data_IF_998318017161
#
_entry.id   IF_998318017161
#
_cell.length_a   1.000
_cell.length_b   1.000
_cell.length_c   1.000
_cell.angle_alpha   90.00
_cell.angle_beta   90.00
_cell.angle_gamma   90.00
#
_symmetry.space_group_name_H-M   'P 1'
#
loop_
_entity.id
_entity.type
_entity.pdbx_description
1 polymer ?
#
# COMPACT_ATOMS: atom_id res chain seq x y z
N UNK A 1 16.99 8.82 17.43
CA UNK A 1 16.01 7.74 17.02
C UNK A 1 15.89 6.70 17.76
N UNK A 2 14.60 6.31 17.18
CA UNK A 2 14.15 4.72 18.33
C UNK A 2 15.05 3.16 17.78
N UNK A 3 15.67 2.81 18.60
CA UNK A 3 16.31 1.08 18.21
C UNK A 3 15.38 0.65 17.68
N UNK A 4 15.62 0.34 16.51
CA UNK A 4 14.91 -1.40 15.81
C UNK A 4 15.18 -2.28 16.44
N UNK A 5 13.88 -2.95 16.45
CA UNK A 5 14.10 -4.86 16.95
C UNK A 5 14.84 -5.23 15.96
N UNK A 6 15.79 -6.16 16.53
CA UNK A 6 16.43 -7.63 15.90
C UNK A 6 15.54 -7.83 14.55
N UNK A 7 14.48 -8.25 14.71
CA UNK A 7 13.08 -9.14 13.92
C UNK A 7 13.12 -8.22 12.60
N UNK A 8 12.89 -6.45 13.45
CA UNK A 8 12.85 -5.67 12.30
C UNK A 8 13.94 -5.35 11.05
N UNK A 9 15.13 -5.62 11.82
CA UNK A 9 16.12 -5.51 10.50
C UNK A 9 16.28 -7.30 9.73
N UNK A 10 15.85 -7.38 10.32
CA UNK A 10 15.97 -9.32 9.53
C UNK A 10 14.99 -9.59 8.68
N UNK A 11 13.81 -8.48 8.72
CA UNK A 11 12.51 -9.27 7.50
C UNK A 11 13.30 -8.52 6.54
N UNK A 12 13.26 -9.61 5.67
CA UNK A 12 13.53 -8.92 3.80
C UNK A 12 12.51 -8.00 3.16
N UNK A 13 12.82 -7.14 2.67
CA UNK A 13 11.98 -6.40 1.90
C UNK A 13 11.26 -7.51 1.06
N UNK A 14 9.98 -6.90 0.86
CA UNK A 14 8.53 -7.57 -0.69
C UNK A 14 9.42 -7.63 -1.66
N UNK A 15 9.22 -9.13 -2.33
CA UNK A 15 9.98 -8.60 -3.91
C UNK A 15 9.03 -8.17 -4.82
N UNK A 16 7.68 -7.59 -4.73
CA UNK A 16 7.03 -6.93 -5.23
C UNK A 16 6.89 -5.31 -5.14
N UNK A 17 7.55 -5.03 -4.02
CA UNK A 17 7.82 -3.47 -3.51
C UNK A 17 9.36 -3.33 -4.29
N UNK A 18 10.19 -3.59 -4.63
CA UNK A 18 11.25 -4.01 -5.23
C UNK A 18 11.34 -3.67 -6.74
N UNK A 19 9.95 -4.03 -7.12
CA UNK A 19 9.86 -3.85 -8.72
C UNK A 19 9.28 -1.98 -8.46
N UNK A 20 8.56 -1.14 -7.17
CA UNK A 20 8.13 -0.08 -7.60
C UNK A 20 8.91 0.97 -8.46
N UNK A 21 10.02 0.84 -7.61
CA UNK A 21 11.44 1.79 -8.26
C UNK A 21 11.28 2.07 -9.83
N UNK A 22 10.93 0.71 -10.31
CA UNK A 22 10.81 0.57 -11.65
C UNK A 22 9.56 0.86 -12.68
N UNK A 23 8.60 0.81 -11.76
CA UNK A 23 7.06 1.01 -12.64
C UNK A 23 7.64 2.68 -12.63
N UNK A 24 7.78 3.22 -11.22
CA UNK A 24 7.61 4.84 -11.59
C UNK A 24 8.66 4.97 -12.72
N UNK A 25 9.69 5.22 -12.74
CA UNK A 25 10.70 5.40 -13.55
C UNK A 25 10.25 5.19 -15.16
N UNK A 26 9.06 4.12 -15.36
CA UNK A 26 8.96 3.83 -16.73
C UNK A 26 7.72 4.81 -16.93
N UNK A 27 6.79 4.98 -15.71
CA UNK A 27 5.54 6.35 -15.71
C UNK A 27 6.23 7.95 -15.64
N UNK A 28 7.61 8.05 -15.20
CA UNK A 28 8.23 9.35 -15.52
C UNK A 28 8.38 9.18 -16.95
N UNK A 29 8.78 8.56 -17.90
CA UNK A 29 9.11 8.42 -19.31
C UNK A 29 7.93 8.63 -20.18
N UNK A 30 6.32 8.78 -19.23
CA UNK A 30 5.51 8.78 -20.08
C UNK A 30 4.68 7.33 -20.79
N UNK A 31 5.02 6.21 -20.14
CA UNK A 31 4.94 4.85 -20.22
C UNK A 31 3.84 4.50 -19.51
N UNK A 32 2.68 4.25 -20.13
CA UNK A 32 1.34 3.77 -19.21
C UNK A 32 1.58 2.17 -18.73
N UNK A 33 1.90 2.13 -16.86
CA UNK A 33 2.19 0.63 -16.70
C UNK A 33 0.88 0.44 -16.44
N UNK A 34 0.03 -0.99 -16.30
CA UNK A 34 -1.39 -1.52 -16.02
C UNK A 34 -0.59 -2.53 -14.85
N UNK A 35 -0.91 -2.13 -13.65
CA UNK A 35 -0.46 -2.84 -12.33
C UNK A 35 -1.92 -4.25 -12.43
N UNK A 36 -1.09 -5.62 -12.84
CA UNK A 36 -2.07 -6.55 -12.71
C UNK A 36 -1.75 -7.44 -11.42
N UNK A 37 -0.77 -7.30 -10.57
CA UNK A 37 0.03 -7.24 -9.85
C UNK A 37 -0.01 -7.27 -8.16
N UNK A 38 -0.71 -6.14 -8.18
CA UNK A 38 -1.42 -6.04 -6.70
C UNK A 38 -3.15 -6.50 -6.75
N UNK A 39 -3.08 -6.74 -5.19
CA UNK A 39 -4.73 -7.12 -4.65
C UNK A 39 -5.78 -6.35 -4.47
N UNK A 40 -5.78 -4.89 -4.69
CA UNK A 40 -6.33 -3.84 -4.07
C UNK A 40 -7.74 -3.99 -5.09
N UNK A 41 -9.00 -3.77 -4.93
CA UNK A 41 -10.19 -3.70 -5.52
C UNK A 41 -9.95 -2.22 -6.25
N UNK A 42 -10.35 -1.83 -7.10
CA UNK A 42 -10.84 -0.63 -7.96
C UNK A 42 -12.04 -0.19 -7.79
N UNK A 43 -13.13 -0.53 -6.86
CA UNK A 43 -14.61 -0.07 -6.59
C UNK A 43 -14.15 0.88 -5.36
N UNK A 44 -15.06 1.65 -5.17
CA UNK A 44 -15.39 2.24 -4.04
C UNK A 44 -15.48 1.35 -2.59
N UNK A 45 -14.90 1.90 -1.39
CA UNK A 45 -15.28 1.25 -0.77
C UNK A 45 -17.18 1.54 -0.37
N UNK A 46 -18.04 0.27 -0.07
CA UNK A 46 -19.45 0.63 0.38
C UNK A 46 -19.64 1.69 1.46
N UNK A 47 -20.69 2.61 1.22
CA UNK A 47 -21.01 3.96 1.81
C UNK A 47 -21.51 3.57 3.70
N UNK A 48 -22.00 2.62 3.19
CA UNK A 48 -22.73 1.87 5.13
C UNK A 48 -21.38 1.55 5.39
N UNK A 49 -20.21 1.05 5.09
CA UNK A 49 -18.86 0.63 5.72
C UNK A 49 -18.23 1.96 6.27
N UNK A 50 -18.32 3.09 5.28
CA UNK A 50 -17.47 4.40 5.83
C UNK A 50 -18.64 5.69 7.12
N UNK A 51 -19.74 4.91 6.80
CA UNK A 51 -20.52 5.53 7.50
C UNK A 51 -20.59 5.36 9.41
N UNK A 52 -20.58 4.10 9.10
CA UNK A 52 -20.34 3.12 10.33
C UNK A 52 -19.11 3.16 10.87
N UNK A 53 -17.70 3.53 9.91
CA UNK A 53 -16.21 4.03 10.75
C UNK A 53 -15.95 5.33 11.12
N UNK A 54 -16.62 6.33 10.69
CA UNK A 54 -16.73 7.63 10.34
C UNK A 54 -17.69 7.97 11.59
N UNK A 55 -18.89 7.48 11.94
CA UNK A 55 -19.68 7.87 12.84
C UNK A 55 -19.81 7.04 14.22
N UNK A 56 -18.72 6.32 14.05
CA UNK A 56 -18.43 5.51 15.20
C UNK A 56 -17.75 6.31 16.40
N UNK A 57 -18.47 5.44 18.01
CA UNK A 57 -17.34 6.45 19.27
C UNK A 57 -15.91 5.08 19.14
N UNK A 58 -15.79 4.40 18.31
CA UNK A 58 -14.36 3.71 18.65
C UNK A 58 -13.34 4.69 19.13
N UNK A 59 -12.48 4.37 20.79
CA UNK A 59 -11.18 5.04 20.90
C UNK A 59 -10.87 4.29 20.25
N UNK A 60 -9.16 5.24 19.19
CA UNK A 60 -8.45 4.57 18.62
C UNK A 60 -7.46 4.28 19.54
#
# INVERSE_FOLDING_TARGET
>A
MPLLSKKGIDLPTSPIRKLVKFSDKAKEKGVEVLHLNIGQPDIAAPKEAIEAVTSSNLNL
#
